data_IF_818278388657
#
_entry.id   IF_818278388657
#
_cell.length_a   1.000
_cell.length_b   1.000
_cell.length_c   1.000
_cell.angle_alpha   90.00
_cell.angle_beta   90.00
_cell.angle_gamma   90.00
#
_symmetry.space_group_name_H-M   'P 1'
#
loop_
_entity.id
_entity.type
_entity.pdbx_description
1 polymer ?
#
# COMPACT_ATOMS: atom_id res chain seq x y z
N UNK A 1 33.73 10.87 5.59
CA UNK A 1 32.49 11.61 5.93
C UNK A 1 31.67 12.20 5.04
N UNK A 2 30.29 12.24 5.10
CA UNK A 2 29.33 12.51 4.10
C UNK A 2 28.81 14.03 4.12
N UNK A 3 29.35 14.63 5.19
CA UNK A 3 28.73 16.20 5.71
C UNK A 3 29.37 17.01 4.86
N UNK A 4 30.39 16.65 4.91
CA UNK A 4 30.92 18.11 3.79
C UNK A 4 30.98 18.11 2.22
N UNK A 5 30.39 16.68 1.86
CA UNK A 5 30.28 16.72 0.29
C UNK A 5 28.51 17.36 0.54
N UNK A 6 28.05 17.76 1.61
CA UNK A 6 26.93 18.24 1.68
C UNK A 6 27.15 20.09 2.05
N UNK A 7 28.01 20.11 1.95
CA UNK A 7 28.51 21.36 2.47
C UNK A 7 28.10 21.96 3.63
N UNK A 8 27.81 20.36 4.63
CA UNK A 8 27.39 21.35 6.01
C UNK A 8 28.35 20.46 6.60
N UNK A 9 28.48 21.02 7.74
CA UNK A 9 29.08 20.40 9.47
C UNK A 9 28.20 19.46 9.94
N UNK A 10 28.57 18.58 11.08
CA UNK A 10 27.69 17.73 11.60
C UNK A 10 26.03 18.32 12.41
N UNK A 11 26.32 19.89 13.02
CA UNK A 11 25.21 20.01 13.67
C UNK A 11 24.44 20.56 12.80
N UNK A 12 24.84 20.95 11.24
CA UNK A 12 23.78 21.78 10.35
C UNK A 12 22.95 20.10 9.64
N UNK A 13 24.14 18.98 9.46
CA UNK A 13 23.49 17.62 8.72
C UNK A 13 22.23 17.94 9.92
N UNK A 14 22.45 17.44 11.52
CA UNK A 14 21.67 17.06 12.22
C UNK A 14 20.31 17.86 12.48
N UNK A 15 20.19 19.03 12.16
CA UNK A 15 19.61 20.56 12.23
C UNK A 15 18.69 19.86 10.74
N UNK A 16 18.61 19.50 10.20
CA UNK A 16 18.20 18.89 8.90
C UNK A 16 16.64 18.09 9.06
N UNK A 17 16.78 17.23 10.11
CA UNK A 17 15.89 16.60 10.81
C UNK A 17 15.57 16.24 12.01
N UNK A 18 16.14 17.11 12.97
CA UNK A 18 15.96 17.64 14.12
C UNK A 18 14.18 17.44 14.12
N UNK A 19 13.94 16.49 15.47
CA UNK A 19 12.58 16.43 15.89
C UNK A 19 12.10 17.93 16.78
N UNK A 20 11.54 18.38 17.17
CA UNK A 20 11.67 19.96 17.72
C UNK A 20 10.43 19.45 18.74
N UNK A 21 9.53 18.49 18.20
CA UNK A 21 8.40 18.13 19.13
C UNK A 21 8.19 17.33 20.62
N UNK A 22 9.77 17.13 20.44
CA UNK A 22 10.07 16.27 21.93
C UNK A 22 11.36 17.21 22.72
N UNK A 23 11.32 17.21 24.14
CA UNK A 23 11.99 17.71 24.87
C UNK A 23 13.63 17.85 24.56
N UNK A 24 13.96 16.43 24.73
CA UNK A 24 15.24 16.02 23.42
C UNK A 24 15.28 15.54 22.50
N UNK A 25 15.79 16.74 21.69
CA UNK A 25 15.51 16.72 20.08
C UNK A 25 16.34 15.63 19.07
N UNK A 26 15.66 14.87 19.11
CA UNK A 26 17.13 13.64 18.22
C UNK A 26 16.91 13.89 16.51
N UNK A 27 17.70 13.35 16.03
CA UNK A 27 17.57 13.22 14.52
C UNK A 27 16.47 11.90 14.08
N UNK A 28 15.34 12.30 13.63
CA UNK A 28 14.54 11.97 12.71
C UNK A 28 14.35 11.54 11.64
N UNK A 29 15.03 10.41 11.17
CA UNK A 29 14.64 10.08 9.62
C UNK A 29 13.18 10.26 8.77
N UNK A 30 12.33 9.27 9.57
CA UNK A 30 10.85 10.81 8.94
C UNK A 30 11.15 12.13 8.82
N UNK A 31 11.15 12.77 9.79
CA UNK A 31 11.45 14.52 9.22
C UNK A 31 12.08 14.74 8.24
N UNK A 32 13.45 13.87 8.29
CA UNK A 32 13.98 13.85 7.29
C UNK A 32 13.02 13.93 5.76
N UNK A 33 12.81 12.97 5.33
CA UNK A 33 12.04 11.94 4.13
C UNK A 33 11.10 13.23 4.00
N UNK A 34 9.88 13.74 5.18
CA UNK A 34 8.96 14.92 4.55
C UNK A 34 9.74 15.72 4.39
N UNK A 35 10.78 16.49 4.78
CA UNK A 35 11.24 17.67 5.08
C UNK A 35 12.10 17.50 3.20
N UNK A 36 12.80 16.31 2.92
CA UNK A 36 13.49 16.47 1.59
C UNK A 36 12.51 15.56 0.30
N UNK A 37 11.64 14.91 0.12
CA UNK A 37 10.94 14.78 -0.65
C UNK A 37 9.79 15.41 -1.03
N UNK A 38 9.72 15.45 -2.80
CA UNK A 38 8.69 16.42 -3.15
C UNK A 38 6.88 15.65 -2.79
N UNK A 39 6.85 14.71 -2.72
CA UNK A 39 5.56 14.13 -2.43
C UNK A 39 5.63 13.08 -0.73
N UNK A 40 4.26 12.48 -0.34
CA UNK A 40 4.21 11.89 0.82
C UNK A 40 3.26 10.96 0.45
N UNK A 41 2.88 10.13 1.13
CA UNK A 41 1.61 9.55 0.58
C UNK A 41 1.94 8.29 2.17
N UNK A 42 0.29 7.92 2.58
CA UNK A 42 0.11 6.68 3.39
C UNK A 42 -0.64 6.43 2.43
N UNK A 43 -0.30 4.66 2.86
CA UNK A 43 -1.03 3.50 2.15
C UNK A 43 -2.26 3.39 1.82
N UNK A 44 -3.19 3.93 2.66
CA UNK A 44 -4.69 3.51 3.10
C UNK A 44 -5.04 5.52 3.44
N UNK A 45 -6.70 5.40 2.94
CA UNK A 45 -7.04 6.84 3.04
C UNK A 45 -7.08 7.32 4.71
N UNK A 46 -7.30 6.42 5.30
CA UNK A 46 -7.40 6.16 7.10
C UNK A 46 -5.60 6.41 7.15
N UNK A 47 -5.02 6.27 6.40
CA UNK A 47 -3.44 6.29 6.99
C UNK A 47 -3.07 7.44 6.92
N UNK A 48 -3.54 8.17 5.51
CA UNK A 48 -2.68 9.47 5.34
C UNK A 48 -3.86 10.29 6.06
N UNK A 49 -5.05 10.13 6.43
CA UNK A 49 -5.47 10.97 7.80
C UNK A 49 -4.68 11.11 9.16
N UNK A 50 -4.20 10.20 9.49
CA UNK A 50 -3.71 10.00 10.63
C UNK A 50 -2.42 10.27 10.68
N UNK A 51 -1.80 10.26 9.68
CA UNK A 51 -0.83 10.78 9.15
C UNK A 51 -0.02 12.22 9.30
N UNK A 52 -1.48 12.91 8.29
CA UNK A 52 -1.55 14.11 8.39
C UNK A 52 -1.94 14.74 9.85
N UNK A 53 -2.70 14.27 10.77
CA UNK A 53 -2.58 14.67 12.24
C UNK A 53 -1.36 14.40 13.06
N UNK A 54 -0.48 13.89 12.57
CA UNK A 54 0.72 13.06 13.50
C UNK A 54 1.87 13.74 12.92
N UNK A 55 1.79 14.02 11.84
CA UNK A 55 3.13 15.57 11.26
C UNK A 55 2.45 16.75 11.34
N UNK A 56 1.04 17.93 11.50
CA UNK A 56 0.91 18.83 11.24
C UNK A 56 2.13 19.53 11.55
N UNK A 57 2.36 19.26 12.75
CA UNK A 57 3.73 19.93 13.60
C UNK A 57 5.16 20.79 12.59
N UNK A 58 5.07 19.53 11.79
CA UNK A 58 5.80 19.74 10.70
C UNK A 58 5.39 21.26 9.48
N UNK A 59 4.33 21.92 10.01
CA UNK A 59 3.68 22.31 9.06
C UNK A 59 2.62 23.47 9.53
N UNK A 60 3.36 24.21 11.06
CA UNK A 60 2.32 24.50 11.71
C UNK A 60 1.32 25.84 11.02
N UNK A 61 1.44 26.50 9.98
CA UNK A 61 0.92 27.37 9.19
C UNK A 61 -0.25 26.95 8.07
N UNK A 62 0.03 25.66 8.12
CA UNK A 62 -1.39 24.85 7.36
C UNK A 62 -2.23 23.95 8.66
N UNK A 63 -3.68 24.19 8.03
CA UNK A 63 -4.77 23.57 8.94
C UNK A 63 -4.14 22.05 8.31
N UNK A 64 -5.45 20.69 9.21
CA UNK A 64 -4.84 19.90 9.08
C UNK A 64 -5.09 19.02 7.68
N UNK A 65 -6.19 19.63 6.86
CA UNK A 65 -6.23 19.03 5.28
C UNK A 65 -5.11 19.44 4.46
N UNK A 66 -4.51 20.32 4.69
CA UNK A 66 -3.44 21.38 3.73
C UNK A 66 -1.91 20.95 3.82
N UNK A 67 -2.27 20.02 5.19
CA UNK A 67 -0.92 19.22 5.31
C UNK A 67 -0.84 18.33 3.85
N UNK A 68 0.64 18.50 3.07
CA UNK A 68 1.36 17.72 2.15
C UNK A 68 1.23 16.62 2.16
N UNK A 69 0.35 15.52 2.93
CA UNK A 69 0.68 13.95 2.98
C UNK A 69 -0.32 13.86 2.23
N UNK A 70 -0.90 13.08 1.17
CA UNK A 70 -2.01 12.13 0.58
C UNK A 70 -1.90 10.55 0.95
N UNK A 71 -2.68 9.70 0.22
CA UNK A 71 -2.41 8.44 0.13
C UNK A 71 -3.10 7.55 -1.23
N UNK A 72 -1.88 6.79 -1.11
CA UNK A 72 -2.05 6.11 -2.74
C UNK A 72 -2.46 4.32 -1.59
N UNK A 73 -3.68 3.70 -1.98
CA UNK A 73 -4.32 2.88 -1.41
C UNK A 73 -2.87 1.60 -1.66
N UNK A 74 -3.00 0.58 -0.97
CA UNK A 74 -2.23 -0.73 -1.37
C UNK A 74 -2.96 -1.64 -2.26
N UNK A 75 -2.44 -1.95 -3.62
CA UNK A 75 -3.02 -2.95 -4.35
C UNK A 75 -2.19 -3.97 -4.04
N UNK A 76 -2.32 -5.09 -4.79
CA UNK A 76 -1.96 -6.32 -4.53
C UNK A 76 -2.08 -7.21 -6.30
N UNK A 77 -0.92 -7.55 -6.98
CA UNK A 77 -0.81 -8.42 -8.53
C UNK A 77 -1.59 -9.28 -8.44
N UNK A 78 -2.75 -9.26 -9.63
CA UNK A 78 -3.71 -10.21 -9.42
C UNK A 78 -3.22 -11.31 -10.31
N UNK A 79 -1.81 -11.10 -11.19
CA UNK A 79 -1.33 -12.39 -11.83
C UNK A 79 -0.52 -13.12 -10.59
N UNK A 80 -0.48 -13.25 -9.88
CA UNK A 80 0.19 -13.07 -8.61
C UNK A 80 -0.29 -14.28 -7.56
N UNK A 81 -1.63 -13.11 -7.21
CA UNK A 81 -2.12 -13.71 -5.64
C UNK A 81 -3.31 -14.27 -6.18
N UNK A 82 -4.00 -14.00 -7.71
CA UNK A 82 -5.28 -14.99 -7.77
C UNK A 82 -4.92 -16.30 -8.66
N UNK A 83 -5.66 -17.10 -7.87
CA UNK A 83 -5.44 -18.77 -8.35
C UNK A 83 -5.79 -18.72 -10.12
N UNK A 84 -4.86 -19.44 -10.65
CA UNK A 84 -5.29 -19.62 -12.23
C UNK A 84 -6.96 -20.37 -12.57
N UNK A 85 -7.48 -20.86 -11.89
CA UNK A 85 -8.79 -21.10 -11.87
C UNK A 85 -9.87 -20.30 -11.81
N UNK A 86 -9.68 -19.10 -10.97
CA UNK A 86 -10.74 -17.89 -10.69
C UNK A 86 -10.35 -17.00 -11.78
N UNK A 87 -9.03 -17.00 -12.34
CA UNK A 87 -8.73 -16.39 -13.68
C UNK A 87 -9.59 -16.49 -14.57
N UNK A 88 -10.14 -18.10 -14.89
CA UNK A 88 -10.16 -18.95 -15.99
C UNK A 88 -11.83 -18.88 -15.61
N UNK A 89 -12.77 -18.75 -14.72
CA UNK A 89 -14.06 -18.16 -14.34
C UNK A 89 -14.09 -16.85 -14.62
N UNK A 90 -13.40 -15.84 -14.13
CA UNK A 90 -13.53 -14.42 -14.36
C UNK A 90 -13.86 -14.41 -16.23
N UNK A 91 -12.61 -14.91 -16.45
CA UNK A 91 -12.62 -14.90 -18.14
C UNK A 91 -14.08 -15.26 -18.95
N UNK A 92 -14.51 -16.53 -18.16
CA UNK A 92 -15.91 -17.13 -18.74
C UNK A 92 -17.14 -15.55 -18.31
N UNK A 93 -17.37 -15.28 -17.49
CA UNK A 93 -18.05 -14.34 -17.19
C UNK A 93 -17.93 -12.59 -17.15
N UNK A 94 -16.92 -12.16 -17.18
CA UNK A 94 -16.25 -10.66 -17.33
C UNK A 94 -15.75 -10.42 -18.80
N UNK A 95 -15.36 -11.56 -19.28
CA UNK A 95 -14.61 -11.46 -20.43
C UNK A 95 -13.27 -12.01 -20.77
N UNK A 96 -12.75 -12.53 -22.14
CA UNK A 96 -11.48 -13.25 -21.98
C UNK A 96 -10.44 -11.98 -21.66
N UNK A 97 -10.06 -10.88 -21.44
CA UNK A 97 -9.18 -9.90 -21.32
C UNK A 97 -9.39 -9.09 -20.05
N UNK A 98 -10.10 -9.77 -19.23
CA UNK A 98 -10.27 -9.07 -17.82
C UNK A 98 -9.95 -8.33 -17.02
N UNK A 99 -8.52 -9.21 -17.06
CA UNK A 99 -7.30 -8.26 -16.44
C UNK A 99 -6.49 -7.32 -17.31
N UNK A 100 -7.42 -6.63 -18.28
CA UNK A 100 -6.43 -5.36 -18.98
C UNK A 100 -6.94 -4.25 -18.08
N UNK A 101 -8.00 -4.58 -17.49
CA UNK A 101 -9.51 -3.40 -16.82
C UNK A 101 -9.55 -3.89 -15.79
N UNK A 102 -8.70 -3.93 -15.00
CA UNK A 102 -8.44 -4.12 -13.78
C UNK A 102 -9.42 -3.19 -12.36
N UNK A 103 -8.86 -1.87 -13.08
CA UNK A 103 -9.37 -0.63 -12.76
C UNK A 103 -10.84 -0.47 -12.98
N UNK A 104 -11.48 -0.84 -13.86
CA UNK A 104 -12.96 -0.82 -14.39
C UNK A 104 -13.98 -1.34 -13.90
N UNK A 105 -14.76 -1.07 -12.75
CA UNK A 105 -15.31 -0.88 -11.85
C UNK A 105 -16.84 -2.07 -12.45
N UNK A 106 -17.30 -1.39 -13.73
CA UNK A 106 -18.67 -2.03 -13.75
C UNK A 106 -18.30 -3.28 -14.62
N UNK A 107 -16.86 -3.99 -15.27
CA UNK A 107 -16.45 -4.96 -15.32
C UNK A 107 -16.44 -6.11 -14.35
N UNK A 108 -16.03 -5.38 -12.93
CA UNK A 108 -16.14 -6.16 -11.49
C UNK A 108 -17.56 -6.39 -11.11
N UNK A 109 -18.30 -5.56 -10.96
CA UNK A 109 -19.93 -5.82 -10.56
C UNK A 109 -20.53 -6.84 -11.58
N UNK A 110 -20.30 -7.81 -12.61
CA UNK A 110 -20.30 -8.90 -13.10
C UNK A 110 -19.81 -10.10 -12.20
N UNK A 111 -19.13 -9.60 -11.23
CA UNK A 111 -18.66 -11.00 -10.21
C UNK A 111 -20.05 -11.24 -9.70
N UNK A 112 -20.56 -10.70 -9.56
CA UNK A 112 -22.14 -10.67 -9.06
C UNK A 112 -23.49 -11.84 -9.59
N UNK A 113 -22.72 -11.91 -10.83
CA UNK A 113 -23.74 -13.07 -11.92
C UNK A 113 -23.01 -14.12 -12.00
N UNK A 114 -22.16 -14.42 -11.69
CA UNK A 114 -21.31 -15.50 -11.03
C UNK A 114 -22.41 -16.68 -10.32
N UNK A 115 -23.01 -17.72 -11.00
CA UNK A 115 -23.44 -18.67 -10.23
C UNK A 115 -22.44 -19.18 -8.83
N UNK A 116 -23.06 -19.27 -7.92
CA UNK A 116 -22.70 -20.04 -6.40
C UNK A 116 -21.98 -21.04 -6.51
N UNK A 117 -22.52 -22.06 -7.33
CA UNK A 117 -22.19 -23.24 -7.76
C UNK A 117 -20.85 -23.93 -8.33
N UNK A 118 -20.25 -22.67 -9.57
CA UNK A 118 -19.05 -22.26 -10.25
C UNK A 118 -18.53 -22.06 -8.53
N UNK A 119 -18.29 -20.90 -8.15
CA UNK A 119 -17.54 -20.06 -7.15
C UNK A 119 -16.83 -21.21 -6.27
N UNK A 120 -18.40 -22.07 -5.75
CA UNK A 120 -18.42 -23.19 -4.48
C UNK A 120 -17.03 -24.34 -5.46
N UNK A 121 -17.23 -24.91 -6.78
CA UNK A 121 -16.60 -25.91 -7.40
C UNK A 121 -14.97 -25.15 -7.38
N UNK A 122 -14.45 -23.99 -7.62
CA UNK A 122 -13.62 -23.50 -7.38
C UNK A 122 -12.82 -23.69 -6.40
N UNK A 123 -13.71 -22.94 -5.44
CA UNK A 123 -13.00 -23.12 -3.79
C UNK A 123 -12.82 -24.72 -3.52
N UNK A 124 -13.69 -25.27 -3.61
CA UNK A 124 -13.56 -27.01 -3.05
C UNK A 124 -12.27 -26.86 -3.71
N UNK A 125 -11.89 -27.07 -4.80
CA UNK A 125 -10.39 -27.49 -5.77
C UNK A 125 -9.36 -26.86 -5.13
N UNK A 126 -9.44 -25.71 -4.84
CA UNK A 126 -8.24 -25.24 -3.95
C UNK A 126 -8.01 -25.64 -3.02
N UNK A 127 -8.90 -26.11 -2.16
CA UNK A 127 -8.94 -26.77 -0.33
C UNK A 127 -8.58 -27.89 -0.78
N UNK A 128 -8.81 -28.28 -1.46
CA UNK A 128 -8.25 -30.18 -1.91
C UNK A 128 -6.70 -29.66 -2.09
N UNK A 129 -6.64 -28.97 -2.97
CA UNK A 129 -4.71 -28.68 -3.49
C UNK A 129 -4.25 -28.35 -2.23
N UNK A 130 -4.41 -27.54 -1.47
CA UNK A 130 -4.02 -26.87 -0.17
C UNK A 130 -3.76 -27.90 0.87
N UNK A 131 -4.62 -28.67 1.33
CA UNK A 131 -4.40 -29.74 1.78
C UNK A 131 -3.85 -31.30 1.20
N UNK A 132 -3.43 -31.02 -0.01
CA UNK A 132 -2.82 -32.05 -0.71
C UNK A 132 -1.28 -31.91 -0.48
N UNK A 133 -0.97 -30.47 -0.38
CA UNK A 133 0.41 -29.51 -0.08
C UNK A 133 0.81 -29.82 1.03
N UNK A 134 -0.27 -29.62 2.28
CA UNK A 134 0.10 -29.68 3.72
C UNK A 134 0.79 -31.16 3.66
N UNK A 135 -0.06 -32.36 3.01
CA UNK A 135 0.22 -33.50 3.66
C UNK A 135 1.41 -33.69 2.81
N UNK A 136 1.53 -33.53 1.69
CA UNK A 136 3.27 -33.81 1.00
C UNK A 136 3.96 -33.52 1.71
N UNK A 137 4.37 -31.74 2.80
CA UNK A 137 5.14 -31.15 3.58
C UNK A 137 5.05 -32.21 5.21
N UNK A 138 4.00 -32.33 5.41
CA UNK A 138 3.99 -32.81 6.78
C UNK A 138 4.65 -34.77 6.74
N UNK A 139 5.22 -35.15 5.47
CA UNK A 139 5.82 -36.19 5.64
C UNK A 139 7.41 -35.84 5.18
#
# INVERSE_FOLDING_TARGET
KYWPSLGLDQEGFFDLAKNTSQEDPKFSMPILALRLSANHNGVSELHGEVARSMWNFLWPELGHEAVPINYITNGVHTGTWLARRLGNLFGRHMGKHWWANLDDQAMWDKVLDIPDEELWKVRRHLKRKMVYYIMQRAR
#
